data_IF_236563586657
#
_entry.id   IF_236563586657
#
_cell.length_a   1.000
_cell.length_b   1.000
_cell.length_c   1.000
_cell.angle_alpha   90.00
_cell.angle_beta   90.00
_cell.angle_gamma   90.00
#
_symmetry.space_group_name_H-M   'P 1'
#
loop_
_entity.id
_entity.type
_entity.pdbx_description
1 polymer ?
#
# COMPACT_ATOMS: atom_id res chain seq x y z
N UNK A 1 -13.68 -32.10 -7.68
CA UNK A 1 -14.17 -31.42 -9.34
C UNK A 1 -12.84 -30.44 -9.61
N UNK A 2 -11.64 -30.73 -9.36
CA UNK A 2 -10.48 -29.65 -9.51
C UNK A 2 -9.23 -30.06 -9.72
N UNK A 3 -9.53 -31.37 -10.74
CA UNK A 3 -8.28 -32.05 -11.17
C UNK A 3 -8.06 -32.99 -12.64
N UNK A 4 -8.68 -31.47 -13.66
CA UNK A 4 -9.08 -31.88 -14.40
C UNK A 4 -8.99 -30.75 -15.89
N UNK A 5 -7.89 -30.15 -15.25
CA UNK A 5 -7.23 -28.94 -16.09
C UNK A 5 -6.14 -29.27 -16.61
N UNK A 6 -5.50 -30.50 -16.21
CA UNK A 6 -3.88 -30.45 -15.87
C UNK A 6 -3.76 -31.92 -16.97
N UNK A 7 -4.51 -32.14 -17.76
CA UNK A 7 -4.40 -33.15 -18.41
C UNK A 7 -4.71 -33.49 -19.87
N UNK A 8 -4.31 -32.32 -20.47
CA UNK A 8 -4.42 -31.94 -22.20
C UNK A 8 -2.87 -31.50 -22.65
N UNK A 9 -2.20 -31.55 -21.65
CA UNK A 9 -0.59 -30.85 -22.15
C UNK A 9 0.12 -32.58 -22.77
N UNK A 10 -0.47 -33.67 -22.75
CA UNK A 10 0.32 -35.20 -23.00
C UNK A 10 -0.31 -35.88 -23.24
N UNK A 11 -0.26 -35.47 -25.06
CA UNK A 11 -0.94 -36.51 -26.33
C UNK A 11 -0.86 -36.02 -27.35
N UNK A 12 -0.16 -35.73 -27.98
CA UNK A 12 0.85 -35.68 -29.90
C UNK A 12 1.51 -35.34 -29.74
N UNK A 13 2.44 -36.57 -29.48
CA UNK A 13 3.72 -37.06 -30.01
C UNK A 13 3.20 -38.36 -30.93
N UNK A 14 3.24 -37.85 -32.14
CA UNK A 14 3.40 -38.75 -33.16
C UNK A 14 4.73 -38.52 -34.21
N UNK A 15 5.76 -39.57 -34.37
CA UNK A 15 6.67 -39.24 -34.99
C UNK A 15 6.36 -39.36 -36.77
N UNK A 16 6.19 -37.92 -37.22
CA UNK A 16 6.27 -38.13 -38.84
C UNK A 16 7.90 -38.26 -39.14
N UNK A 17 7.92 -39.44 -39.97
CA UNK A 17 9.00 -39.58 -40.67
C UNK A 17 9.83 -38.71 -41.66
N UNK A 18 11.21 -38.68 -41.67
CA UNK A 18 11.81 -38.40 -42.23
C UNK A 18 11.30 -38.14 -43.47
N UNK A 19 11.18 -36.72 -43.82
CA UNK A 19 11.46 -36.14 -45.45
C UNK A 19 12.29 -35.35 -45.76
N UNK A 20 13.54 -35.58 -46.34
CA UNK A 20 14.12 -35.07 -47.39
C UNK A 20 15.27 -33.92 -46.92
N UNK A 21 16.43 -34.11 -46.94
CA UNK A 21 17.49 -33.47 -47.23
C UNK A 21 17.85 -33.03 -49.05
N UNK A 22 16.64 -33.77 -49.17
CA UNK A 22 16.27 -32.74 -50.50
C UNK A 22 16.30 -31.40 -50.87
N UNK A 23 15.54 -30.48 -49.85
CA UNK A 23 15.20 -29.35 -50.12
C UNK A 23 16.24 -28.40 -50.16
N UNK A 24 17.51 -28.54 -49.45
CA UNK A 24 18.77 -27.47 -48.66
C UNK A 24 19.79 -28.32 -49.85
N UNK A 25 19.72 -29.53 -50.69
CA UNK A 25 20.59 -29.63 -51.82
C UNK A 25 20.28 -28.77 -52.46
N UNK A 26 19.33 -29.21 -53.42
CA UNK A 26 18.17 -29.11 -54.19
C UNK A 26 18.79 -27.12 -54.18
N UNK A 27 17.99 -26.73 -53.33
CA UNK A 27 18.39 -24.93 -53.07
C UNK A 27 20.02 -24.82 -53.67
N UNK A 28 20.97 -25.61 -53.37
CA UNK A 28 22.49 -25.64 -53.10
C UNK A 28 22.86 -25.63 -55.02
N UNK A 29 22.27 -26.54 -55.68
CA UNK A 29 22.35 -26.99 -56.74
C UNK A 29 21.64 -25.94 -57.93
N UNK A 30 20.72 -24.90 -57.14
CA UNK A 30 20.26 -24.05 -57.83
C UNK A 30 21.61 -22.67 -57.34
N UNK A 31 21.51 -22.46 -56.75
CA UNK A 31 22.81 -21.65 -56.35
C UNK A 31 23.53 -21.67 -57.20
N UNK A 32 24.75 -23.31 -57.36
CA UNK A 32 25.84 -23.36 -58.20
C UNK A 32 25.60 -22.90 -59.68
N UNK A 33 24.38 -23.50 -59.99
CA UNK A 33 24.35 -23.32 -61.37
C UNK A 33 23.82 -21.72 -62.33
N UNK A 34 23.21 -20.80 -61.27
CA UNK A 34 23.11 -19.76 -60.99
C UNK A 34 24.47 -18.40 -60.83
N UNK A 35 25.46 -19.46 -60.05
CA UNK A 35 26.88 -18.37 -60.10
C UNK A 35 27.54 -19.51 -61.27
N UNK A 36 27.12 -20.53 -61.70
CA UNK A 36 27.68 -20.96 -63.25
C UNK A 36 27.42 -20.07 -64.02
N UNK A 37 26.07 -19.53 -64.43
CA UNK A 37 25.70 -18.92 -65.06
C UNK A 37 26.58 -17.33 -65.04
N UNK A 38 26.60 -17.27 -64.02
CA UNK A 38 26.84 -15.53 -63.85
C UNK A 38 28.15 -15.54 -64.22
N UNK A 39 29.25 -16.72 -63.57
CA UNK A 39 30.88 -16.19 -64.15
C UNK A 39 30.60 -17.03 -65.65
N UNK A 40 29.82 -17.62 -66.49
CA UNK A 40 30.03 -17.68 -67.63
C UNK A 40 29.57 -16.75 -68.36
N UNK A 41 28.51 -15.35 -67.90
CA UNK A 41 28.02 -14.52 -68.20
C UNK A 41 29.24 -13.29 -68.15
N UNK A 42 29.57 -13.02 -66.87
CA UNK A 42 31.01 -12.09 -66.61
C UNK A 42 32.22 -12.66 -66.77
N UNK A 43 32.38 -13.64 -66.86
CA UNK A 43 33.69 -14.62 -67.45
C UNK A 43 33.60 -14.66 -68.85
N UNK A 44 32.96 -14.57 -69.75
CA UNK A 44 32.67 -14.61 -71.29
C UNK A 44 32.80 -13.61 -72.50
N UNK A 45 32.65 -12.69 -71.85
CA UNK A 45 32.38 -11.26 -72.18
C UNK A 45 33.91 -10.31 -72.07
N UNK A 46 35.01 -10.98 -71.73
CA UNK A 46 36.82 -10.56 -71.59
C UNK A 46 37.70 -11.41 -72.04
N UNK A 47 37.82 -12.46 -72.85
CA UNK A 47 38.91 -13.60 -72.86
C UNK A 47 39.09 -12.78 -74.29
N UNK A 48 39.51 -11.91 -75.07
CA UNK A 48 39.92 -11.55 -76.07
C UNK A 48 40.71 -10.35 -76.35
N UNK A 49 42.31 -9.61 -75.63
CA UNK A 49 42.19 -8.49 -76.17
C UNK A 49 42.98 -8.21 -74.58
N UNK A 50 44.17 -7.49 -75.19
CA UNK A 50 45.38 -6.89 -74.55
C UNK A 50 45.33 -6.93 -72.76
N UNK A 51 46.54 -7.06 -72.02
CA UNK A 51 46.76 -6.51 -71.18
C UNK A 51 46.46 -4.97 -70.84
N UNK A 52 46.33 -4.33 -69.43
CA UNK A 52 46.13 -3.14 -69.26
C UNK A 52 44.75 -1.98 -69.32
N UNK A 53 44.06 -2.73 -68.45
CA UNK A 53 42.77 -1.58 -67.73
C UNK A 53 42.81 -2.05 -66.31
N UNK A 54 42.79 -0.70 -65.25
CA UNK A 54 42.42 -0.67 -64.14
C UNK A 54 40.41 -1.25 -64.39
N UNK A 55 40.18 -2.24 -64.01
CA UNK A 55 38.83 -2.42 -64.08
C UNK A 55 38.40 -2.39 -62.65
N UNK A 56 37.82 -0.80 -61.81
CA UNK A 56 37.50 -0.38 -60.69
C UNK A 56 35.97 -1.43 -60.96
N UNK A 57 35.84 -2.75 -60.06
CA UNK A 57 34.89 -3.21 -59.86
C UNK A 57 34.05 -2.67 -59.46
N UNK A 58 33.15 -1.45 -58.94
CA UNK A 58 32.04 -0.85 -57.87
C UNK A 58 31.07 -1.78 -57.97
N UNK A 59 31.24 -2.77 -57.00
CA UNK A 59 30.34 -3.34 -57.17
C UNK A 59 28.94 -2.59 -56.22
N UNK A 60 27.58 -2.17 -57.33
CA UNK A 60 26.41 -1.55 -56.94
C UNK A 60 25.98 -2.05 -55.94
N UNK A 61 26.09 -1.19 -54.63
CA UNK A 61 25.86 -1.84 -53.32
C UNK A 61 24.28 -1.67 -53.15
N UNK A 62 23.66 -0.95 -54.06
CA UNK A 62 22.45 -1.03 -54.00
C UNK A 62 21.64 -2.34 -54.76
N UNK A 63 22.29 -2.98 -55.65
CA UNK A 63 21.72 -4.32 -56.50
C UNK A 63 22.27 -5.39 -55.63
N UNK A 64 23.37 -5.45 -54.82
CA UNK A 64 23.36 -6.29 -53.19
C UNK A 64 22.43 -6.20 -52.61
N UNK A 65 22.05 -4.78 -52.17
CA UNK A 65 21.08 -4.75 -50.81
C UNK A 65 19.48 -5.20 -51.78
N UNK A 66 19.73 -5.03 -52.91
CA UNK A 66 17.79 -5.71 -53.37
C UNK A 66 17.66 -6.85 -53.14
N UNK A 67 19.23 -7.62 -53.72
CA UNK A 67 18.95 -9.14 -53.76
C UNK A 67 18.48 -9.27 -52.10
N UNK A 68 19.71 -8.99 -51.18
CA UNK A 68 19.44 -9.74 -49.80
C UNK A 68 17.54 -9.43 -49.35
N UNK A 69 17.32 -8.41 -49.75
CA UNK A 69 15.69 -8.16 -49.45
C UNK A 69 15.34 -8.79 -50.22
N UNK A 70 15.41 -9.35 -51.14
CA UNK A 70 14.36 -10.18 -51.98
C UNK A 70 14.47 -11.92 -51.15
N UNK A 71 15.93 -11.76 -51.21
CA UNK A 71 15.99 -13.46 -50.33
C UNK A 71 15.38 -13.48 -49.17
N UNK A 72 15.25 -12.45 -48.14
CA UNK A 72 14.65 -12.09 -47.01
C UNK A 72 13.35 -12.38 -46.87
N UNK A 73 12.84 -11.77 -48.09
CA UNK A 73 11.23 -11.93 -48.13
C UNK A 73 10.51 -13.38 -49.25
N UNK A 74 11.44 -13.73 -49.21
CA UNK A 74 11.17 -15.27 -49.92
C UNK A 74 11.45 -16.38 -48.77
N UNK A 75 12.16 -16.12 -47.54
CA UNK A 75 12.76 -16.79 -46.64
C UNK A 75 11.32 -16.66 -45.40
N UNK A 76 10.39 -16.24 -45.76
CA UNK A 76 9.41 -15.72 -44.33
C UNK A 76 9.88 -14.80 -43.39
N UNK A 77 10.92 -13.93 -43.85
CA UNK A 77 11.84 -13.15 -42.83
C UNK A 77 11.06 -11.68 -42.88
N UNK A 78 11.31 -11.23 -41.98
CA UNK A 78 10.70 -9.41 -42.01
C UNK A 78 12.11 -8.62 -42.88
N UNK A 79 11.69 -8.11 -44.37
CA UNK A 79 12.44 -7.52 -45.07
C UNK A 79 13.17 -5.94 -43.67
N UNK A 80 14.11 -5.39 -43.85
CA UNK A 80 14.52 -4.29 -43.15
C UNK A 80 13.66 -2.89 -43.48
N UNK A 81 13.05 -2.59 -44.61
CA UNK A 81 11.64 -1.81 -44.69
C UNK A 81 10.67 -2.45 -43.82
N UNK A 82 10.48 -3.70 -43.57
CA UNK A 82 9.18 -3.90 -42.82
C UNK A 82 9.76 -3.72 -41.32
N UNK A 83 10.78 -4.25 -41.10
CA UNK A 83 11.50 -3.97 -39.68
C UNK A 83 11.48 -2.30 -39.27
N UNK A 84 12.01 -1.69 -39.91
CA UNK A 84 12.15 -0.12 -40.15
C UNK A 84 10.96 0.33 -39.82
N UNK A 85 9.53 0.22 -40.88
CA UNK A 85 8.22 0.50 -40.35
C UNK A 85 7.65 0.33 -39.13
N UNK A 86 7.85 -1.48 -38.65
CA UNK A 86 7.60 -1.66 -37.19
C UNK A 86 8.21 -1.02 -35.95
N UNK A 87 9.81 -0.45 -36.37
CA UNK A 87 9.90 0.68 -34.85
C UNK A 87 9.74 1.91 -35.14
N UNK A 88 9.18 2.28 -36.26
CA UNK A 88 8.40 3.79 -36.57
C UNK A 88 7.08 3.77 -36.30
N UNK A 89 6.19 2.92 -35.84
CA UNK A 89 4.83 2.49 -35.61
C UNK A 89 5.04 2.41 -34.45
N UNK A 90 6.06 1.35 -33.66
CA UNK A 90 6.52 1.31 -31.96
C UNK A 90 6.80 2.87 -31.42
N UNK A 91 7.62 3.39 -31.70
CA UNK A 91 7.74 4.68 -31.74
C UNK A 91 6.61 5.78 -31.97
N UNK A 92 6.02 6.00 -33.01
CA UNK A 92 4.70 6.42 -32.52
C UNK A 92 4.04 6.03 -31.58
N UNK A 93 3.26 4.66 -31.48
CA UNK A 93 2.73 4.31 -29.80
C UNK A 93 3.28 4.95 -29.19
N UNK A 94 4.62 4.77 -28.78
CA UNK A 94 5.36 5.16 -27.37
C UNK A 94 5.19 6.42 -27.21
N UNK A 95 5.72 7.76 -28.28
CA UNK A 95 5.10 8.62 -28.41
C UNK A 95 3.71 9.41 -27.94
N UNK A 96 2.66 8.32 -28.22
CA UNK A 96 0.99 8.57 -27.87
C UNK A 96 1.20 8.25 -25.93
N UNK A 97 1.95 6.88 -25.83
CA UNK A 97 2.06 6.94 -24.78
C UNK A 97 2.16 7.73 -23.80
N UNK A 98 3.64 8.36 -24.08
CA UNK A 98 4.42 8.91 -22.90
C UNK A 98 3.51 10.70 -23.18
N UNK A 99 3.06 10.66 -23.86
CA UNK A 99 2.28 12.23 -23.99
C UNK A 99 0.53 11.82 -23.12
N UNK A 100 0.43 10.50 -23.29
CA UNK A 100 -0.75 10.14 -22.34
C UNK A 100 -0.51 10.04 -20.92
N UNK A 101 0.20 9.55 -20.63
CA UNK A 101 1.13 9.33 -19.14
C UNK A 101 1.29 10.89 -18.91
N UNK A 102 2.06 11.96 -19.69
CA UNK A 102 2.32 13.31 -19.11
C UNK A 102 1.10 13.53 -18.70
N UNK A 103 0.14 13.76 -19.73
CA UNK A 103 -1.37 14.45 -19.10
C UNK A 103 -2.14 13.92 -18.06
N UNK A 104 -1.77 12.15 -18.01
CA UNK A 104 -2.74 11.86 -16.32
C UNK A 104 -1.40 12.34 -15.61
N UNK A 105 -0.18 12.77 -15.66
CA UNK A 105 0.18 12.72 -14.46
C UNK A 105 0.53 14.56 -14.29
N UNK A 106 0.03 14.91 -15.11
CA UNK A 106 -0.21 16.39 -14.76
C UNK A 106 -2.16 16.32 -13.99
N UNK A 107 -3.00 15.79 -14.75
CA UNK A 107 -4.23 15.54 -14.30
C UNK A 107 -3.96 15.32 -12.48
N UNK A 108 -3.22 14.03 -12.19
CA UNK A 108 -3.13 13.65 -10.67
C UNK A 108 -2.17 14.64 -10.32
N UNK A 109 -1.30 15.79 -10.60
CA UNK A 109 -0.83 16.46 -9.63
C UNK A 109 -1.55 17.74 -9.69
N UNK A 110 -2.55 18.53 -10.45
CA UNK A 110 -3.96 19.12 -10.08
C UNK A 110 -4.73 18.46 -8.64
N UNK A 111 -4.92 17.12 -8.91
CA UNK A 111 -5.85 16.32 -7.85
C UNK A 111 -5.48 16.50 -6.54
N UNK A 112 -4.09 15.94 -6.31
CA UNK A 112 -3.29 16.20 -5.50
C UNK A 112 -3.29 17.44 -4.70
N UNK A 113 -2.97 18.34 -5.61
CA UNK A 113 -2.93 20.18 -5.03
C UNK A 113 -4.65 20.19 -4.26
N UNK A 114 -5.55 20.46 -5.47
CA UNK A 114 -6.96 20.36 -4.51
C UNK A 114 -7.29 19.39 -3.20
N UNK A 115 -6.30 18.14 -2.79
CA UNK A 115 -6.42 17.22 -1.89
C UNK A 115 -5.66 18.01 -0.92
N UNK A 116 -4.47 18.68 -1.19
CA UNK A 116 -3.68 19.42 -0.16
C UNK A 116 -4.56 20.15 0.63
N UNK A 117 -5.02 20.95 -0.28
CA UNK A 117 -6.11 22.32 -0.02
C UNK A 117 -7.32 21.99 0.81
N UNK A 118 -7.75 20.93 0.50
CA UNK A 118 -9.27 20.40 1.23
C UNK A 118 -8.60 19.32 2.93
N UNK A 119 -7.20 19.14 2.48
CA UNK A 119 -6.95 18.94 3.44
C UNK A 119 -6.72 20.09 4.97
N UNK A 120 -5.73 20.58 4.22
CA UNK A 120 -5.86 22.24 5.39
C UNK A 120 -7.12 22.63 5.82
N UNK A 121 -8.33 22.31 5.11
CA UNK A 121 -9.85 22.76 5.30
C UNK A 121 -10.23 22.15 6.78
N UNK A 122 -10.24 20.82 6.01
CA UNK A 122 -10.45 19.55 7.36
C UNK A 122 -10.18 20.34 8.29
N UNK A 123 -8.40 20.11 8.29
CA UNK A 123 -7.75 20.96 9.75
C UNK A 123 -8.05 21.49 10.36
N UNK A 124 -8.80 22.80 9.61
CA UNK A 124 -9.32 23.77 10.23
C UNK A 124 -10.67 23.63 10.88
N UNK A 125 -11.36 22.71 10.28
CA UNK A 125 -12.72 22.36 11.18
C UNK A 125 -12.57 21.33 12.39
N UNK A 126 -11.75 20.66 11.95
CA UNK A 126 -11.26 19.40 13.29
C UNK A 126 -10.82 20.20 14.12
N UNK A 127 -10.62 21.88 14.31
CA UNK A 127 -9.80 22.58 15.21
C UNK A 127 -11.06 22.91 15.78
N UNK A 128 -12.08 23.04 15.56
CA UNK A 128 -13.27 23.40 16.10
C UNK A 128 -14.00 22.72 16.98
N UNK A 129 -14.22 21.11 16.51
CA UNK A 129 -14.32 20.16 17.40
C UNK A 129 -13.33 19.67 18.18
N UNK A 130 -12.12 20.19 18.37
CA UNK A 130 -11.04 20.37 19.50
C UNK A 130 -11.56 20.84 20.92
N UNK A 131 -11.78 22.23 20.21
CA UNK A 131 -12.63 23.09 20.83
C UNK A 131 -13.68 22.45 21.97
N UNK A 132 -14.48 22.05 21.07
CA UNK A 132 -16.03 21.39 21.74
C UNK A 132 -15.03 20.37 22.65
N UNK A 133 -14.46 19.44 22.36
CA UNK A 133 -14.45 18.34 23.29
C UNK A 133 -13.56 19.14 24.49
N UNK A 134 -12.67 19.84 24.59
CA UNK A 134 -12.13 20.26 25.49
C UNK A 134 -12.90 21.49 26.25
N UNK A 135 -13.97 22.12 25.65
CA UNK A 135 -15.22 22.69 26.68
C UNK A 135 -15.92 20.62 27.46
N UNK A 136 -16.31 19.95 26.73
CA UNK A 136 -16.16 19.06 27.67
C UNK A 136 -15.66 18.50 28.73
N UNK A 137 -14.52 18.73 28.59
CA UNK A 137 -13.29 18.30 29.81
C UNK A 137 -12.61 17.04 29.67
N UNK A 138 -12.75 16.76 28.29
CA UNK A 138 -12.21 15.68 27.73
C UNK A 138 -10.23 15.77 28.37
N UNK A 139 -9.34 14.71 28.47
CA UNK A 139 -8.28 14.94 28.74
C UNK A 139 -7.59 14.54 27.21
N UNK A 140 -6.08 15.79 27.27
CA UNK A 140 -5.35 15.98 25.86
C UNK A 140 -5.02 15.22 24.88
N UNK A 141 -4.76 13.76 25.14
CA UNK A 141 -4.69 13.01 24.02
C UNK A 141 -5.83 12.53 23.61
N UNK A 142 -6.95 12.56 24.36
CA UNK A 142 -8.13 11.75 23.27
C UNK A 142 -8.79 12.98 22.06
N UNK A 143 -9.00 14.21 23.15
CA UNK A 143 -9.22 15.15 22.18
C UNK A 143 -8.86 15.22 20.85
N UNK A 144 -8.04 15.28 20.13
CA UNK A 144 -7.55 15.39 18.88
C UNK A 144 -8.34 14.35 18.01
N UNK A 145 -8.26 13.24 18.77
CA UNK A 145 -8.30 12.27 18.38
C UNK A 145 -9.40 11.99 17.61
N UNK A 146 -10.67 12.05 18.68
CA UNK A 146 -11.98 12.61 18.78
C UNK A 146 -12.85 13.15 17.99
N UNK A 147 -11.71 14.15 17.85
CA UNK A 147 -12.09 15.62 16.89
C UNK A 147 -12.14 15.03 15.44
N UNK A 148 -11.23 14.19 14.83
CA UNK A 148 -11.16 13.72 13.75
C UNK A 148 -11.86 12.96 12.64
N UNK A 149 -13.05 12.58 14.01
CA UNK A 149 -14.05 12.08 13.30
C UNK A 149 -15.34 12.37 12.68
N UNK A 150 -15.53 14.01 12.85
CA UNK A 150 -16.10 14.49 13.06
C UNK A 150 -16.06 15.40 11.60
N UNK A 151 -15.03 15.07 10.95
CA UNK A 151 -14.44 15.54 9.67
C UNK A 151 -14.21 14.85 8.45
N UNK A 152 -15.13 14.79 7.26
CA UNK A 152 -14.42 14.16 6.43
C UNK A 152 -14.89 14.49 5.07
N UNK A 153 -14.09 14.05 3.93
CA UNK A 153 -14.79 14.47 2.90
C UNK A 153 -15.48 14.08 2.42
N UNK A 154 -16.72 14.24 1.38
CA UNK A 154 -17.65 13.85 0.90
C UNK A 154 -18.26 14.21 -0.29
N UNK A 155 -19.04 13.50 -1.23
CA UNK A 155 -19.45 13.95 -2.62
C UNK A 155 -20.70 15.29 -2.39
N UNK A 156 -20.13 16.55 -2.71
CA UNK A 156 -21.63 17.59 -2.57
C UNK A 156 -21.78 17.85 -4.21
N UNK A 157 -22.71 17.34 -4.71
CA UNK A 157 -23.05 18.01 -6.01
C UNK A 157 -22.21 17.87 -7.20
N UNK A 158 -21.59 16.17 -6.84
CA UNK A 158 -20.50 15.76 -7.76
C UNK A 158 -18.90 16.37 -7.72
N UNK A 159 -18.78 17.34 -6.47
CA UNK A 159 -17.55 17.56 -6.34
C UNK A 159 -17.07 17.49 -4.82
N UNK A 160 -15.79 16.28 -4.40
CA UNK A 160 -15.51 16.56 -3.20
C UNK A 160 -15.53 17.91 -2.53
N UNK A 161 -16.40 17.97 -1.29
CA UNK A 161 -15.73 18.96 -0.18
C UNK A 161 -15.40 18.12 0.94
N UNK A 162 -15.44 19.38 1.63
CA UNK A 162 -15.33 18.64 3.64
C UNK A 162 -16.37 19.27 3.94
N UNK A 163 -16.87 17.96 4.99
CA UNK A 163 -18.25 18.51 5.45
C UNK A 163 -18.05 17.80 6.95
N UNK A 164 -18.76 18.54 7.50
CA UNK A 164 -18.99 17.88 9.19
C UNK A 164 -19.93 16.82 9.14
N UNK A 165 -19.50 15.36 9.82
CA UNK A 165 -20.33 14.22 9.75
C UNK A 165 -20.38 14.08 11.01
N UNK A 166 -22.11 13.64 11.60
CA UNK A 166 -22.21 13.45 12.89
C UNK A 166 -21.47 12.14 12.92
N UNK A 167 -20.56 11.77 14.22
CA UNK A 167 -19.90 10.39 14.84
C UNK A 167 -20.61 10.19 15.92
N UNK A 168 -21.87 8.98 16.03
CA UNK A 168 -22.34 8.61 17.24
C UNK A 168 -21.45 8.83 18.41
N UNK A 169 -20.37 7.63 18.28
CA UNK A 169 -19.61 7.28 19.19
C UNK A 169 -19.50 8.37 19.89
N UNK A 170 -18.78 9.46 19.33
CA UNK A 170 -17.93 10.38 20.08
C UNK A 170 -18.83 11.72 20.71
N UNK A 171 -19.53 11.53 20.20
CA UNK A 171 -21.47 12.41 20.87
C UNK A 171 -21.77 11.78 22.00
N UNK A 172 -22.13 10.32 22.10
CA UNK A 172 -21.94 9.45 23.12
C UNK A 172 -21.15 9.31 24.14
N UNK A 173 -19.82 9.20 23.70
CA UNK A 173 -18.63 9.54 24.74
C UNK A 173 -18.69 11.08 25.36
N UNK A 174 -19.22 12.29 24.77
CA UNK A 174 -19.34 13.62 25.07
C UNK A 174 -20.76 13.52 26.00
N UNK A 175 -21.28 12.81 25.81
CA UNK A 175 -22.73 13.25 26.65
C UNK A 175 -22.79 12.31 27.84
N UNK A 176 -21.98 11.06 27.94
CA UNK A 176 -21.54 10.30 29.45
C UNK A 176 -20.68 10.72 30.36
N UNK A 177 -19.27 10.84 29.53
CA UNK A 177 -18.27 12.00 30.18
C UNK A 177 -19.04 12.95 31.23
N UNK A 178 -20.02 13.92 30.56
CA UNK A 178 -21.14 15.40 30.88
C UNK A 178 -21.34 14.90 32.40
N UNK A 179 -22.24 13.84 31.93
CA UNK A 179 -23.11 13.13 32.88
C UNK A 179 -22.17 12.89 34.15
N UNK A 180 -21.04 11.96 33.66
CA UNK A 180 -20.12 11.34 34.67
C UNK A 180 -19.81 12.77 35.72
N UNK A 181 -19.14 13.35 35.06
CA UNK A 181 -18.64 14.55 36.43
C UNK A 181 -20.01 15.50 36.91
N UNK A 182 -21.10 15.37 36.29
CA UNK A 182 -22.05 16.10 37.23
C UNK A 182 -22.45 14.67 38.28
N UNK A 183 -22.18 13.97 38.25
CA UNK A 183 -22.63 12.35 39.26
C UNK A 183 -21.03 12.07 39.95
N UNK A 184 -20.35 12.49 39.61
CA UNK A 184 -18.98 11.84 40.14
C UNK A 184 -18.78 11.45 41.37
N UNK A 185 -19.54 12.59 42.58
CA UNK A 185 -19.39 12.68 44.22
C UNK A 185 -20.97 12.05 44.41
N UNK A 186 -21.81 11.48 43.62
CA UNK A 186 -23.38 11.42 44.16
C UNK A 186 -23.91 10.07 43.50
N UNK A 187 -23.69 10.05 42.82
CA UNK A 187 -23.88 8.46 41.82
C UNK A 187 -23.03 7.21 42.41
N UNK A 188 -23.85 5.92 42.70
CA UNK A 188 -23.28 4.67 43.14
C UNK A 188 -21.99 4.45 42.08
N UNK A 189 -21.70 3.67 42.56
CA UNK A 189 -20.30 2.58 41.68
C UNK A 189 -20.71 2.45 40.35
N UNK A 190 -22.12 1.37 40.01
CA UNK A 190 -22.48 0.60 38.98
C UNK A 190 -22.84 1.78 38.05
N UNK A 191 -23.77 2.50 38.57
CA UNK A 191 -24.19 3.64 37.72
C UNK A 191 -22.72 4.89 36.64
N UNK A 192 -21.67 5.05 37.41
CA UNK A 192 -19.93 5.96 37.15
C UNK A 192 -20.06 5.04 36.30
N UNK A 193 -19.47 3.30 36.36
CA UNK A 193 -18.81 2.56 35.12
C UNK A 193 -19.60 2.29 34.49
N UNK A 194 -20.88 2.11 34.58
CA UNK A 194 -21.68 2.29 32.68
C UNK A 194 -21.37 3.39 32.17
N UNK A 195 -21.52 4.26 32.94
CA UNK A 195 -21.01 5.94 32.45
C UNK A 195 -19.13 5.56 31.56
N UNK A 196 -18.02 5.28 32.30
CA UNK A 196 -17.15 4.78 31.83
C UNK A 196 -17.10 4.01 30.34
N UNK A 197 -17.75 3.62 30.77
CA UNK A 197 -18.08 2.49 29.37
C UNK A 197 -18.56 3.15 27.91
N UNK A 198 -19.35 3.76 28.35
CA UNK A 198 -19.62 5.11 27.35
C UNK A 198 -19.33 6.00 26.54
N UNK A 199 -17.91 5.99 27.66
CA UNK A 199 -16.82 7.20 26.97
C UNK A 199 -15.56 6.37 26.70
N UNK A 200 -15.51 5.02 26.57
CA UNK A 200 -14.08 4.12 26.24
C UNK A 200 -13.41 4.81 25.67
N UNK A 201 -13.84 5.12 24.33
CA UNK A 201 -12.93 5.95 23.48
C UNK A 201 -11.79 6.38 23.54
N UNK A 202 -12.41 7.55 24.71
CA UNK A 202 -10.86 8.03 25.00
C UNK A 202 -10.21 7.20 25.90
N UNK A 203 -9.72 7.21 26.01
CA UNK A 203 -9.26 5.77 26.72
C UNK A 203 -7.83 6.49 28.17
N UNK A 204 -7.75 7.45 27.94
CA UNK A 204 -6.43 8.10 28.86
C UNK A 204 -7.72 8.97 30.19
N UNK A 205 -8.74 9.63 29.55
CA UNK A 205 -9.78 10.00 30.13
C UNK A 205 -10.57 8.86 31.08
N UNK A 206 -11.09 7.76 29.94
CA UNK A 206 -11.43 6.80 30.77
C UNK A 206 -10.44 5.68 32.23
N UNK A 207 -9.48 5.43 32.18
CA UNK A 207 -8.81 5.36 32.86
C UNK A 207 -8.20 5.82 34.13
N UNK A 208 -8.23 7.39 33.63
CA UNK A 208 -8.40 8.38 34.50
C UNK A 208 -9.69 8.67 35.48
N UNK A 209 -10.72 8.42 34.83
CA UNK A 209 -12.19 7.96 35.66
C UNK A 209 -11.81 7.25 36.65
N UNK A 210 -11.65 5.96 35.94
CA UNK A 210 -11.56 4.81 36.92
C UNK A 210 -10.49 4.55 37.85
N UNK A 211 -9.21 5.18 37.72
CA UNK A 211 -8.30 5.77 39.12
C UNK A 211 -9.28 6.67 40.34
N UNK A 212 -9.89 7.34 39.55
CA UNK A 212 -10.64 8.31 40.71
C UNK A 212 -12.31 7.30 41.41
N UNK A 213 -12.59 6.56 40.51
CA UNK A 213 -13.56 5.53 41.32
C UNK A 213 -13.18 4.99 42.28
N UNK A 214 -11.80 4.19 41.82
CA UNK A 214 -10.97 3.49 42.53
C UNK A 214 -10.65 3.72 43.92
N UNK A 215 -10.40 5.50 44.03
CA UNK A 215 -10.20 6.03 45.22
C UNK A 215 -11.34 6.12 45.86
N UNK A 216 -12.54 6.45 45.51
CA UNK A 216 -13.76 6.29 46.11
C UNK A 216 -14.55 5.03 46.32
N UNK A 217 -14.20 4.20 45.90
CA UNK A 217 -15.28 3.32 46.37
C UNK A 217 -13.72 1.79 46.57
N UNK A 218 -12.95 1.97 47.53
CA UNK A 218 -12.12 1.34 47.41
C UNK A 218 -12.26 -0.77 47.76
N UNK A 219 -13.44 -0.23 48.29
CA UNK A 219 -14.35 -1.90 48.45
C UNK A 219 -14.37 -2.79 46.44
N UNK A 220 -14.23 -1.84 45.92
CA UNK A 220 -14.80 -2.14 44.37
C UNK A 220 -13.60 -2.52 43.79
N UNK A 221 -12.14 -2.16 43.88
CA UNK A 221 -10.92 -1.67 43.96
C UNK A 221 -10.79 -2.57 42.94
N UNK A 222 -10.89 -3.99 42.93
CA UNK A 222 -10.24 -5.17 42.33
C UNK A 222 -11.31 -5.49 41.10
N UNK A 223 -12.74 -5.04 40.84
CA UNK A 223 -13.59 -5.19 39.89
C UNK A 223 -12.85 -3.50 38.99
N UNK A 224 -12.62 -2.67 39.12
CA UNK A 224 -11.99 -1.48 38.44
C UNK A 224 -11.06 -2.03 38.39
N UNK A 225 -9.67 -2.61 38.85
CA UNK A 225 -8.55 -3.46 38.56
C UNK A 225 -8.92 -4.24 37.17
N UNK A 226 -9.85 -5.15 36.92
CA UNK A 226 -10.13 -6.30 35.65
C UNK A 226 -10.41 -5.21 35.00
N UNK A 227 -11.60 -4.09 34.87
CA UNK A 227 -11.89 -3.62 34.02
C UNK A 227 -11.11 -2.26 33.06
N UNK A 228 -10.01 -1.81 33.77
CA UNK A 228 -8.82 -0.84 33.95
C UNK A 228 -8.18 -1.07 32.43
N UNK A 229 -7.95 -2.60 31.56
CA UNK A 229 -7.42 -2.53 30.39
C UNK A 229 -8.16 -2.96 29.38
N UNK A 230 -10.00 -3.02 29.73
CA UNK A 230 -10.76 -2.90 28.72
C UNK A 230 -10.72 -1.50 28.24
N UNK A 231 -10.96 -0.37 29.28
CA UNK A 231 -11.25 0.86 28.40
C UNK A 231 -9.98 1.34 28.22
N UNK A 232 -8.57 0.71 29.05
CA UNK A 232 -7.52 1.63 28.91
C UNK A 232 -7.10 1.40 27.78
N UNK A 233 -7.13 0.22 26.82
CA UNK A 233 -6.37 0.16 26.27
C UNK A 233 -6.55 0.29 24.32
N UNK A 234 -7.43 0.97 24.77
CA UNK A 234 -7.88 1.95 23.54
C UNK A 234 -7.13 3.48 22.87
N UNK A 235 -6.23 3.87 24.33
CA UNK A 235 -5.40 5.06 24.20
C UNK A 235 -4.57 4.85 22.73
N UNK A 236 -4.18 2.97 22.55
CA UNK A 236 -3.34 3.17 21.77
C UNK A 236 -4.12 2.65 20.24
N UNK A 237 -5.17 2.16 20.54
CA UNK A 237 -6.10 1.80 19.04
C UNK A 237 -6.22 3.42 18.11
N UNK A 238 -6.32 2.81 17.19
CA UNK A 238 -6.23 4.21 16.09
C UNK A 238 -8.01 4.26 15.66
N UNK A 239 -8.31 5.08 16.48
CA UNK A 239 -9.63 5.12 16.18
C UNK A 239 -10.50 6.28 16.36
N UNK A 240 -9.21 7.71 15.73
CA UNK A 240 -9.47 8.42 14.91
C UNK A 240 -9.11 8.66 13.53
N UNK A 241 -10.59 9.10 12.42
CA UNK A 241 -10.37 8.95 11.15
C UNK A 241 -11.13 10.50 10.98
N UNK A 242 -10.10 10.92 9.96
CA UNK A 242 -10.44 11.72 8.72
C UNK A 242 -10.14 11.39 7.57
N UNK A 243 -11.26 11.11 6.61
CA UNK A 243 -11.02 10.28 5.38
C UNK A 243 -11.31 11.72 4.18
N UNK A 244 -9.81 12.20 3.22
CA UNK A 244 -10.06 12.61 2.43
C UNK A 244 -9.02 11.94 1.36
N UNK A 245 -9.66 12.16 0.23
CA UNK A 245 -9.16 11.73 -0.92
C UNK A 245 -7.48 11.69 -1.08
N UNK A 246 -6.48 11.04 -1.27
CA UNK A 246 -5.14 11.14 -1.40
C UNK A 246 -4.27 11.21 -0.26
N UNK A 247 -5.03 11.90 0.74
CA UNK A 247 -4.43 12.39 1.97
C UNK A 247 -5.75 12.01 3.88
N UNK A 248 -5.56 10.99 3.51
CA UNK A 248 -6.46 10.50 4.97
C UNK A 248 -5.74 10.09 6.22
N UNK A 249 -6.10 11.52 7.55
CA UNK A 249 -5.38 11.06 8.46
C UNK A 249 -6.23 10.20 9.58
N UNK A 250 -5.67 8.85 9.92
CA UNK A 250 -5.38 8.11 11.21
C UNK A 250 -4.51 8.12 12.54
N UNK A 251 -5.68 8.18 13.25
CA UNK A 251 -4.79 8.58 14.64
C UNK A 251 -5.35 7.70 16.12
N UNK A 252 -4.23 7.73 16.81
CA UNK A 252 -4.58 7.15 18.46
C UNK A 252 -4.68 8.35 19.62
N UNK A 253 -4.96 7.99 20.46
CA UNK A 253 -5.18 8.94 21.92
C UNK A 253 -3.18 9.24 21.75
N UNK A 254 -2.69 7.99 21.57
CA UNK A 254 -1.34 7.85 21.71
C UNK A 254 -0.28 8.37 20.95
N UNK A 255 -0.72 8.87 19.51
CA UNK A 255 -0.60 9.60 18.36
C UNK A 255 -0.19 11.04 19.16
N UNK A 256 -0.94 11.61 19.51
CA UNK A 256 -1.00 12.95 20.31
C UNK A 256 -0.46 13.19 21.80
N UNK A 257 -0.39 12.03 22.33
CA UNK A 257 0.28 12.22 23.59
C UNK A 257 1.36 12.85 23.80
N UNK A 258 1.72 13.59 24.94
CA UNK A 258 2.81 13.71 25.53
C UNK A 258 3.71 12.55 26.15
N UNK A 259 5.12 12.86 26.25
CA UNK A 259 6.06 11.80 26.37
C UNK A 259 5.60 11.20 27.66
N UNK A 260 4.90 11.80 28.99
CA UNK A 260 4.97 11.27 30.30
C UNK A 260 3.53 10.64 30.33
N UNK A 261 2.74 11.22 29.42
CA UNK A 261 1.09 9.87 28.99
C UNK A 261 1.74 9.16 28.72
N UNK A 262 2.44 9.34 27.60
CA UNK A 262 2.84 7.34 26.91
C UNK A 262 3.68 6.72 27.85
N UNK A 263 4.76 7.41 29.00
CA UNK A 263 5.21 6.30 29.98
C UNK A 263 4.58 6.05 30.51
N UNK A 264 3.41 6.55 31.17
CA UNK A 264 2.48 6.51 32.43
C UNK A 264 1.17 5.40 31.47
N UNK A 265 0.79 5.56 30.64
CA UNK A 265 -0.19 4.23 29.80
C UNK A 265 0.70 3.16 29.85
N UNK A 266 2.14 3.59 28.91
CA UNK A 266 2.61 2.22 28.53
C UNK A 266 3.24 1.59 29.85
N UNK A 267 3.47 2.40 31.46
CA UNK A 267 3.45 0.96 32.44
C UNK A 267 2.21 0.66 33.03
N UNK A 268 1.33 1.31 32.69
CA UNK A 268 -0.23 0.20 32.88
C UNK A 268 -0.15 -1.13 31.73
N UNK A 269 0.25 -0.71 30.42
CA UNK A 269 0.07 -1.72 29.80
C UNK A 269 0.98 -2.71 30.19
N UNK A 270 1.98 -2.45 29.92
CA UNK A 270 3.16 -3.52 30.67
C UNK A 270 3.04 -4.13 32.00
N UNK A 271 1.93 -3.57 33.00
CA UNK A 271 1.38 -4.62 34.49
C UNK A 271 0.50 -5.32 33.80
N UNK A 272 -0.08 -4.61 32.93
CA UNK A 272 -1.54 -5.26 32.41
C UNK A 272 -1.09 -6.96 31.45
N UNK A 273 -0.33 -6.63 30.65
CA UNK A 273 0.71 -8.07 29.95
C UNK A 273 1.14 -8.71 30.70
N UNK A 274 1.93 -8.37 31.83
CA UNK A 274 2.54 -8.97 32.94
C UNK A 274 1.55 -9.86 33.63
N UNK A 275 0.60 -9.56 34.08
CA UNK A 275 -0.52 -10.10 35.10
C UNK A 275 -1.33 -10.53 34.59
N UNK A 276 -2.10 -9.91 33.07
CA UNK A 276 -2.64 -10.45 32.32
C UNK A 276 -2.55 -10.54 30.78
N UNK A 277 -1.73 -11.47 30.55
CA UNK A 277 -1.28 -11.61 29.00
C UNK A 277 -1.93 -11.67 28.13
N UNK A 278 -3.34 -12.02 28.31
CA UNK A 278 -4.40 -12.20 27.11
C UNK A 278 -4.66 -10.49 26.88
N UNK A 279 -4.67 -9.73 27.76
CA UNK A 279 -4.57 -7.95 27.44
C UNK A 279 -3.96 -7.93 25.66
N UNK A 280 -3.03 -8.22 25.55
CA UNK A 280 -2.69 -8.15 23.77
C UNK A 280 -3.58 -8.68 23.13
N UNK A 281 -4.68 -9.08 23.09
CA UNK A 281 -5.72 -9.39 22.14
C UNK A 281 -6.55 -8.57 22.02
N UNK A 282 -6.45 -7.72 22.83
CA UNK A 282 -7.31 -6.27 22.17
C UNK A 282 -6.57 -5.47 20.63
N UNK A 283 -5.61 -6.13 21.17
CA UNK A 283 -4.63 -5.36 19.72
C UNK A 283 -5.03 -5.98 18.29
N UNK A 284 -5.36 -7.28 18.13
CA UNK A 284 -5.15 -8.04 17.16
C UNK A 284 -5.57 -8.32 15.52
N UNK A 285 -6.75 -6.67 15.69
CA UNK A 285 -7.40 -6.22 14.65
C UNK A 285 -6.80 -4.73 14.25
N UNK A 286 -5.47 -4.42 15.02
CA UNK A 286 -5.31 -2.88 14.55
C UNK A 286 -3.67 -3.05 14.61
N UNK A 287 -3.15 -3.63 14.30
CA UNK A 287 -1.65 -3.33 13.35
C UNK A 287 -0.75 -2.33 13.38
N UNK A 288 -1.48 -1.46 13.11
CA UNK A 288 -1.16 -0.07 13.21
C UNK A 288 -0.78 0.58 14.57
N UNK A 289 -1.51 0.15 15.51
CA UNK A 289 -1.28 0.57 17.03
C UNK A 289 0.20 -0.35 17.67
N UNK A 290 0.12 -1.62 17.22
CA UNK A 290 1.15 -2.40 17.45
C UNK A 290 2.59 -1.80 16.80
N UNK A 291 2.31 -1.41 15.49
CA UNK A 291 3.15 -0.99 14.94
C UNK A 291 4.18 0.21 15.69
N UNK A 292 3.22 1.39 16.06
CA UNK A 292 3.25 2.37 16.88
C UNK A 292 4.26 2.20 17.99
N UNK A 293 3.34 1.55 18.70
CA UNK A 293 3.78 0.86 20.11
C UNK A 293 5.21 0.19 19.86
N UNK A 294 5.69 -0.64 18.79
CA UNK A 294 7.06 -1.33 18.76
C UNK A 294 7.65 -0.15 18.04
N UNK A 295 7.56 1.00 17.31
CA UNK A 295 8.26 1.74 16.68
C UNK A 295 8.68 2.87 18.14
N UNK A 296 7.72 2.34 19.48
CA UNK A 296 7.88 3.79 20.18
C UNK A 296 9.25 2.77 21.18
N UNK A 297 9.05 1.65 21.59
CA UNK A 297 9.38 1.09 22.54
C UNK A 297 10.85 0.92 21.77
N UNK A 298 11.00 0.71 20.58
CA UNK A 298 12.50 0.82 19.75
C UNK A 298 13.48 2.28 20.42
N UNK A 299 12.98 3.27 19.54
CA UNK A 299 13.04 4.32 20.25
C UNK A 299 13.68 4.86 21.25
N UNK A 300 12.64 4.29 22.25
CA UNK A 300 13.42 5.30 23.55
C UNK A 300 13.87 3.86 23.92
N UNK A 301 14.32 2.65 23.37
CA UNK A 301 15.41 1.45 24.04
C UNK A 301 14.23 0.71 24.69
N UNK A 302 12.98 0.76 25.49
CA UNK A 302 12.29 0.15 26.48
C UNK A 302 12.11 -1.43 26.36
N UNK A 303 13.19 -2.25 26.30
CA UNK A 303 12.98 -3.38 26.60
C UNK A 303 11.88 -4.17 27.27
N UNK A 304 11.44 -3.36 28.13
CA UNK A 304 10.67 -4.24 29.04
C UNK A 304 9.51 -4.29 28.50
N UNK A 305 8.60 -3.01 27.30
CA UNK A 305 7.48 -2.51 26.69
C UNK A 305 8.10 -4.28 25.74
N UNK A 306 8.83 -4.21 24.95
CA UNK A 306 9.07 -5.31 23.60
C UNK A 306 9.28 -6.37 24.06
N UNK A 307 9.36 -6.97 25.55
CA UNK A 307 9.59 -8.03 26.17
C UNK A 307 7.80 -8.76 26.28
N UNK A 308 7.28 -7.51 27.16
CA UNK A 308 6.07 -7.77 27.77
C UNK A 308 4.93 -7.70 26.67
N UNK A 309 5.16 -7.26 25.13
CA UNK A 309 4.53 -7.43 24.05
C UNK A 309 5.00 -8.49 23.09
N UNK A 310 5.80 -8.97 23.29
CA UNK A 310 6.54 -10.19 22.43
C UNK A 310 5.63 -11.59 23.15
N UNK A 311 6.43 -11.75 24.69
CA UNK A 311 5.79 -12.83 25.20
C UNK A 311 4.37 -13.09 25.45
N UNK A 312 3.59 -11.65 25.46
CA UNK A 312 1.62 -11.67 25.53
C UNK A 312 1.34 -12.16 23.85
N UNK A 313 1.81 -11.89 23.36
CA UNK A 313 1.65 -12.14 21.67
C UNK A 313 1.88 -13.36 21.39
N UNK A 314 3.18 -14.00 21.79
CA UNK A 314 3.57 -15.41 21.46
C UNK A 314 2.69 -16.60 21.99
N UNK A 315 1.78 -16.38 23.22
CA UNK A 315 1.12 -16.63 24.63
C UNK A 315 -0.50 -16.83 23.81
N UNK A 316 -0.66 -15.71 23.29
CA UNK A 316 -2.46 -15.47 22.62
C UNK A 316 -2.95 -15.05 21.52
N UNK A 317 -1.83 -14.35 21.38
CA UNK A 317 -1.85 -13.46 19.34
C UNK A 317 -1.19 -14.25 18.25
N UNK A 318 -0.62 -15.59 18.25
CA UNK A 318 0.71 -15.77 17.83
C UNK A 318 1.41 -15.27 16.30
N UNK A 319 0.00 -14.92 15.48
CA UNK A 319 0.20 -14.19 14.62
C UNK A 319 1.13 -12.62 14.51
N UNK A 320 0.89 -12.04 15.68
CA UNK A 320 0.93 -10.57 16.22
C UNK A 320 2.54 -10.42 16.48
N UNK A 321 3.15 -11.91 16.53
CA UNK A 321 4.88 -12.37 17.00
C UNK A 321 5.17 -11.33 15.49
N UNK A 322 4.38 -11.92 14.48
CA UNK A 322 5.44 -11.12 13.23
C UNK A 322 5.39 -9.66 13.06
N UNK A 323 4.41 -9.24 13.70
CA UNK A 323 3.94 -7.54 13.47
C UNK A 323 5.48 -7.34 14.60
N UNK A 324 5.76 -7.66 15.78
CA UNK A 324 6.66 -7.55 16.78
C UNK A 324 8.12 -7.60 16.26
N UNK A 325 8.07 -8.67 15.75
CA UNK A 325 9.70 -9.22 15.11
C UNK A 325 9.80 -8.46 14.06
N UNK A 326 9.93 -7.62 13.69
CA UNK A 326 10.30 -6.85 12.34
C UNK A 326 12.00 -6.50 12.18
N UNK A 327 12.48 -6.63 11.48
CA UNK A 327 14.27 -6.71 11.19
C UNK A 327 14.16 -5.11 11.44
N UNK A 328 14.55 -4.89 12.49
CA UNK A 328 14.91 -3.21 13.05
C UNK A 328 16.38 -3.11 11.45
#
# INVERSE_FOLDING_TARGET
MRILFLLTILLSQYPVFSQGTTTADYYQYQRDQQFKKYMETTGSQGMAGSANTNVNYSIDKKALQEMAELWDRRAGRKTAAQIEAERAEARKKFKAQEEKDRENSLQRQKLVLKADARKAWADQVTYRYVEYFNKVGFQSPDVPMMALNWVQEVMVNGQPDIEEVYHERSEMAAKAFQQFKRKEQTAGFEELVGLVAEFDMAGYTALKSLEKLKKRFPEKAKAIDILMPFHGTTFWQTLGRQSISFNSTMASSFSFAGEDQRKEMNAYLVNWLKTKPATISFFKDDKEAIDKLVAYAIDKKDKQLLNALMVSAALYEPEMVKWINVPT
#
